data_IF_844785879169
#
_entry.id   IF_844785879169
#
_cell.length_a   1.000
_cell.length_b   1.000
_cell.length_c   1.000
_cell.angle_alpha   90.00
_cell.angle_beta   90.00
_cell.angle_gamma   90.00
#
_symmetry.space_group_name_H-M   'P 1'
#
loop_
_entity.id
_entity.type
_entity.pdbx_description
1 polymer ?
#
# COMPACT_ATOMS: atom_id res chain seq x y z
N UNK A 1 11.35 -1.89 -18.80
CA UNK A 1 11.35 -3.05 -17.47
C UNK A 1 10.03 -3.02 -17.01
N UNK A 2 9.80 -1.98 -15.88
CA UNK A 2 8.98 -1.54 -15.03
C UNK A 2 7.43 -1.52 -15.44
N UNK A 3 7.15 -1.02 -16.67
CA UNK A 3 5.82 -1.20 -17.51
C UNK A 3 5.00 -2.40 -17.55
N UNK A 4 5.77 -3.28 -17.37
CA UNK A 4 5.84 -4.83 -18.22
C UNK A 4 5.71 -5.19 -16.50
N UNK A 5 5.75 -4.93 -15.70
CA UNK A 5 5.79 -6.05 -14.29
C UNK A 5 4.01 -5.45 -13.89
N UNK A 6 4.41 -3.80 -14.02
CA UNK A 6 2.80 -3.01 -13.69
C UNK A 6 1.92 -3.95 -14.55
N UNK A 7 2.05 -3.99 -15.60
CA UNK A 7 0.56 -4.41 -16.55
C UNK A 7 0.69 -5.94 -15.62
N UNK A 8 1.46 -6.59 -15.56
CA UNK A 8 1.07 -8.25 -15.01
C UNK A 8 0.54 -8.16 -13.35
N UNK A 9 0.93 -7.28 -12.45
CA UNK A 9 0.12 -6.86 -11.52
C UNK A 9 -1.79 -6.47 -11.45
N UNK A 10 -1.61 -5.47 -12.57
CA UNK A 10 -2.91 -5.18 -12.92
C UNK A 10 -3.69 -6.33 -13.49
N UNK A 11 -3.04 -7.00 -14.08
CA UNK A 11 -3.63 -8.32 -15.11
C UNK A 11 -3.14 -10.01 -13.84
N UNK A 12 -2.78 -10.18 -13.10
CA UNK A 12 -2.65 -10.32 -11.74
C UNK A 12 -4.38 -10.15 -11.18
N UNK A 13 -4.27 -9.23 -10.60
CA UNK A 13 -5.68 -8.57 -9.85
C UNK A 13 -6.67 -8.78 -10.30
N UNK A 14 -6.71 -8.85 -12.16
CA UNK A 14 -8.12 -9.35 -12.99
C UNK A 14 -8.20 -10.78 -13.55
N UNK A 15 -7.31 -11.43 -13.16
CA UNK A 15 -7.45 -12.82 -13.60
C UNK A 15 -7.38 -13.79 -12.42
N UNK A 16 -7.29 -13.40 -11.21
CA UNK A 16 -6.94 -14.55 -9.88
C UNK A 16 -8.38 -15.34 -9.53
N UNK A 17 -9.31 -15.38 -10.24
CA UNK A 17 -10.65 -16.21 -9.89
C UNK A 17 -10.01 -17.73 -9.70
N UNK A 18 -9.28 -18.39 -10.09
CA UNK A 18 -8.42 -19.40 -9.68
C UNK A 18 -7.73 -19.43 -8.73
N UNK A 19 -7.62 -20.48 -7.28
CA UNK A 19 -6.94 -20.88 -6.98
C UNK A 19 -7.26 -20.58 -4.88
N UNK A 20 -7.27 -21.49 -4.79
CA UNK A 20 -6.93 -21.64 -2.80
C UNK A 20 -6.18 -22.33 -2.37
N UNK A 21 -5.18 -21.83 -1.66
CA UNK A 21 -4.17 -22.06 -1.05
C UNK A 21 -4.22 -21.81 0.57
N UNK A 22 -3.69 -23.03 1.22
CA UNK A 22 -3.61 -22.87 2.33
C UNK A 22 -2.73 -22.11 3.14
N UNK A 23 -2.17 -20.67 3.01
CA UNK A 23 -1.66 -19.86 3.51
C UNK A 23 -2.33 -18.90 3.76
N UNK A 24 -3.27 -18.12 3.71
CA UNK A 24 -4.08 -17.04 4.42
C UNK A 24 -4.01 -16.73 5.75
N UNK A 25 -3.63 -15.62 5.92
CA UNK A 25 -3.50 -14.96 7.53
C UNK A 25 -4.19 -13.28 6.94
N UNK A 26 -5.48 -13.44 8.16
CA UNK A 26 -6.33 -12.60 8.21
C UNK A 26 -5.33 -11.19 8.04
N UNK A 27 -4.46 -11.31 9.59
CA UNK A 27 -3.79 -10.15 10.19
C UNK A 27 -2.79 -9.30 8.83
N UNK A 28 -2.33 -10.48 7.63
CA UNK A 28 -1.47 -9.90 6.53
C UNK A 28 -2.21 -9.15 6.03
N UNK A 29 -3.02 -9.42 5.29
CA UNK A 29 -4.52 -8.85 4.99
C UNK A 29 -4.77 -7.72 5.12
N UNK A 30 -5.41 -7.33 6.68
CA UNK A 30 -5.76 -6.31 7.57
C UNK A 30 -4.40 -5.55 7.40
N UNK A 31 -3.20 -5.59 6.92
CA UNK A 31 -2.37 -4.78 7.49
C UNK A 31 -1.70 -4.53 5.92
N UNK A 32 -2.15 -5.19 4.71
CA UNK A 32 -2.08 -4.88 3.40
C UNK A 32 -2.74 -4.03 2.72
N UNK A 33 -4.35 -3.92 3.19
CA UNK A 33 -5.22 -2.86 3.23
C UNK A 33 -4.70 -1.88 3.84
N UNK A 34 -4.29 -2.05 5.31
CA UNK A 34 -4.14 -0.51 6.17
C UNK A 34 -2.77 0.26 4.81
N UNK A 35 -2.20 -0.60 4.39
CA UNK A 35 -1.14 -0.13 3.74
C UNK A 35 -1.11 0.33 2.17
N UNK A 36 -2.04 -0.13 1.80
CA UNK A 36 -2.85 0.04 0.37
C UNK A 36 -3.66 1.90 0.88
N UNK A 37 -4.37 1.97 1.68
CA UNK A 37 -4.55 3.29 2.07
C UNK A 37 -3.98 4.38 2.42
N UNK A 38 -2.71 4.04 3.19
CA UNK A 38 -1.78 5.18 3.08
C UNK A 38 -0.87 5.28 2.08
N UNK A 39 -0.32 4.50 1.18
CA UNK A 39 0.10 4.70 -0.43
C UNK A 39 -0.86 5.39 -0.68
N UNK A 40 -2.13 5.02 -1.17
CA UNK A 40 -2.87 6.13 -1.58
C UNK A 40 -3.09 7.45 -1.30
N UNK A 41 -3.28 7.66 0.18
CA UNK A 41 -3.68 8.85 0.49
C UNK A 41 -1.94 9.67 0.43
N UNK A 42 -0.80 9.42 0.45
CA UNK A 42 0.62 9.79 -0.48
C UNK A 42 0.61 10.12 -1.14
N UNK A 43 -0.22 9.63 -2.29
CA UNK A 43 -0.68 10.29 -3.42
C UNK A 43 -0.95 11.58 -3.54
N UNK A 44 -2.09 11.75 -2.61
CA UNK A 44 -2.86 12.87 -2.14
C UNK A 44 -1.86 14.00 -1.64
N UNK A 45 -0.79 13.85 -1.10
CA UNK A 45 0.43 15.26 -0.91
C UNK A 45 0.35 16.00 -1.97
N UNK A 46 0.19 17.69 -1.66
CA UNK A 46 0.43 18.57 -2.73
C UNK A 46 1.79 18.53 -3.03
N UNK A 47 1.97 18.74 -4.37
CA UNK A 47 3.01 18.73 -4.96
C UNK A 47 4.25 20.13 -4.16
N UNK A 48 4.29 20.93 -3.56
CA UNK A 48 4.73 21.40 -3.02
C UNK A 48 5.16 21.40 -1.46
N UNK A 49 4.16 20.69 -0.84
CA UNK A 49 4.45 20.71 0.56
C UNK A 49 5.32 19.19 0.66
N UNK A 50 5.14 18.11 -0.61
CA UNK A 50 6.55 16.92 -0.83
C UNK A 50 7.50 17.48 -1.11
N UNK A 51 7.91 18.56 -1.47
CA UNK A 51 9.33 19.33 -2.11
C UNK A 51 9.43 19.44 -0.84
N UNK A 52 8.60 20.59 0.28
CA UNK A 52 9.29 20.97 1.37
C UNK A 52 9.09 20.43 2.27
N UNK A 53 8.74 18.74 2.50
CA UNK A 53 8.92 17.52 3.58
C UNK A 53 10.13 17.07 2.73
N UNK A 54 10.38 16.56 1.74
CA UNK A 54 11.37 15.23 1.33
C UNK A 54 12.88 16.11 0.83
N UNK A 55 12.78 17.32 0.97
CA UNK A 55 13.78 18.09 -0.48
C UNK A 55 13.92 17.33 -1.42
N UNK A 56 12.91 16.26 -2.40
CA UNK A 56 13.11 15.93 -3.71
C UNK A 56 13.01 16.91 -4.38
N UNK A 57 13.78 17.26 -5.59
CA UNK A 57 13.37 18.63 -6.39
C UNK A 57 12.12 17.94 -7.30
N UNK A 58 11.56 18.91 -8.07
CA UNK A 58 10.47 18.99 -8.24
C UNK A 58 10.17 17.93 -9.61
N UNK A 59 11.32 17.88 -10.38
CA UNK A 59 11.37 16.57 -11.67
C UNK A 59 11.20 15.10 -11.02
N UNK A 60 11.76 14.79 -9.94
CA UNK A 60 11.61 13.68 -9.35
C UNK A 60 9.36 13.54 -9.12
N UNK A 61 8.72 14.15 -8.38
CA UNK A 61 7.78 14.26 -7.36
C UNK A 61 6.79 13.33 -8.58
N UNK A 62 6.96 13.12 -9.41
CA UNK A 62 5.76 12.23 -10.56
C UNK A 62 6.50 10.72 -10.22
N UNK A 63 7.37 10.74 -10.00
CA UNK A 63 8.70 9.39 -9.71
C UNK A 63 7.88 8.62 -8.20
N UNK A 64 7.88 9.91 -7.61
CA UNK A 64 7.16 9.75 -6.16
C UNK A 64 5.89 9.08 -6.24
N UNK A 65 4.64 9.74 -6.84
CA UNK A 65 3.21 9.61 -7.40
C UNK A 65 3.01 8.17 -8.29
N UNK A 66 4.04 7.74 -8.93
CA UNK A 66 4.21 6.42 -9.45
C UNK A 66 4.82 5.44 -8.73
N UNK A 67 5.83 5.80 -7.59
CA UNK A 67 6.01 4.41 -7.08
C UNK A 67 4.71 4.04 -5.92
N UNK A 68 4.03 5.29 -5.21
CA UNK A 68 2.97 5.10 -4.23
C UNK A 68 1.48 4.47 -4.85
N UNK A 69 1.38 4.56 -6.45
CA UNK A 69 0.32 4.02 -6.66
C UNK A 69 1.04 2.73 -7.01
N UNK A 70 2.24 2.18 -7.29
CA UNK A 70 2.95 1.01 -7.48
C UNK A 70 2.65 0.34 -6.29
N UNK A 71 2.81 0.98 -5.31
CA UNK A 71 2.78 -0.03 -3.94
C UNK A 71 1.52 0.14 -3.39
N UNK A 72 0.64 0.68 -3.67
CA UNK A 72 -1.01 0.59 -3.41
C UNK A 72 -1.29 -0.85 -3.93
N UNK A 73 -0.53 -1.08 -5.06
CA UNK A 73 -1.10 -2.35 -6.10
C UNK A 73 -0.44 -3.45 -5.39
N UNK A 74 0.84 -2.99 -5.17
CA UNK A 74 1.01 -4.11 -4.66
C UNK A 74 0.75 -5.14 -3.16
N UNK A 75 0.34 -3.85 -2.62
CA UNK A 75 -0.29 -4.17 -1.15
C UNK A 75 -1.85 -4.92 -1.31
N UNK A 76 -2.59 -4.67 -2.33
CA UNK A 76 -3.87 -5.22 -2.92
C UNK A 76 -3.42 -6.43 -3.49
N UNK A 77 -2.44 -7.17 -4.07
CA UNK A 77 -2.36 -8.32 -4.60
C UNK A 77 -1.48 -9.18 -2.86
N UNK A 78 -1.21 -8.38 -2.27
CA UNK A 78 -0.85 -9.03 -0.70
C UNK A 78 -2.39 -9.46 0.03
N UNK A 79 -3.26 -8.13 0.03
CA UNK A 79 -4.07 -8.55 0.65
C UNK A 79 -5.40 -9.52 0.08
N UNK A 80 -4.86 -9.50 -1.21
CA UNK A 80 -5.82 -10.41 -2.11
C UNK A 80 -5.16 -12.02 -2.10
N UNK A 81 -4.49 -12.30 -2.26
CA UNK A 81 -3.35 -13.87 -1.38
C UNK A 81 -3.64 -13.89 -0.49
N UNK A 82 -3.83 -13.39 0.59
CA UNK A 82 -3.85 -13.66 2.11
C UNK A 82 -5.84 -13.90 2.60
N UNK A 83 -6.71 -13.34 1.42
CA UNK A 83 -8.04 -13.60 2.28
C UNK A 83 -8.29 -14.71 2.18
N UNK A 84 -8.67 -15.16 3.39
CA UNK A 84 -9.44 -16.21 4.45
C UNK A 84 -10.84 -17.29 3.32
N UNK A 85 -11.64 -16.63 2.60
CA UNK A 85 -12.58 -17.26 1.66
C UNK A 85 -12.22 -16.47 0.48
N UNK A 86 -12.43 -17.65 -0.55
CA UNK A 86 -11.93 -17.11 -1.95
C UNK A 86 -12.85 -18.30 -2.93
N UNK A 87 -14.51 -17.97 -2.94
CA UNK A 87 -15.31 -17.92 -3.86
C UNK A 87 -15.38 -17.20 -5.35
N UNK A 88 -15.05 -16.27 -4.78
CA UNK A 88 -14.53 -14.84 -5.92
C UNK A 88 -13.92 -13.66 -5.20
N UNK A 89 -12.78 -13.62 -6.49
CA UNK A 89 -12.17 -12.39 -6.04
C UNK A 89 -12.77 -10.76 -5.87
N UNK A 90 -12.45 -9.78 -5.45
CA UNK A 90 -12.80 -8.60 -5.70
C UNK A 90 -11.68 -8.15 -6.89
N UNK A 91 -12.89 -7.42 -7.75
CA UNK A 91 -12.48 -6.52 -8.78
C UNK A 91 -11.49 -5.40 -8.29
N UNK A 92 -10.97 -5.08 -9.47
CA UNK A 92 -9.98 -3.99 -8.79
C UNK A 92 -10.79 -2.19 -8.44
N UNK A 93 -12.23 -2.43 -9.16
CA UNK A 93 -13.29 -1.39 -8.18
C UNK A 93 -13.55 -2.10 -6.60
N UNK A 94 -13.68 -2.72 -6.74
CA UNK A 94 -14.08 -3.36 -5.10
C UNK A 94 -13.02 -3.02 -4.39
N UNK A 95 -11.86 -3.29 -4.46
CA UNK A 95 -10.60 -3.08 -3.73
C UNK A 95 -10.50 -1.75 -3.98
N UNK A 96 -10.27 -0.61 -4.35
CA UNK A 96 -10.77 0.88 -4.42
C UNK A 96 -11.81 1.09 -3.58
N UNK A 97 -12.57 0.24 -3.65
CA UNK A 97 -14.18 0.88 -2.28
C UNK A 97 -13.51 0.42 -1.29
N UNK A 98 -12.91 -0.86 -1.16
CA UNK A 98 -12.33 -1.74 0.52
C UNK A 98 -11.26 -0.42 1.04
N UNK A 99 -10.47 -0.38 0.49
CA UNK A 99 -9.25 0.64 0.37
C UNK A 99 -9.94 2.15 0.91
N UNK A 100 -10.52 2.46 0.34
CA UNK A 100 -11.28 4.34 0.76
C UNK A 100 -12.39 3.93 2.01
N UNK A 101 -13.03 3.29 2.15
CA UNK A 101 -13.44 2.65 3.31
C UNK A 101 -12.37 2.32 4.00
N UNK A 102 -11.35 2.07 4.22
CA UNK A 102 -10.26 1.60 5.52
C UNK A 102 -9.80 3.14 5.26
N UNK A 103 -9.19 3.87 4.14
CA UNK A 103 -8.76 5.21 4.57
C UNK A 103 -9.51 6.01 5.31
N UNK A 104 -10.79 6.05 5.19
CA UNK A 104 -11.73 6.59 5.96
C UNK A 104 -11.88 6.26 7.51
N UNK A 105 -12.01 5.04 7.75
CA UNK A 105 -11.59 4.26 8.93
C UNK A 105 -10.27 5.22 9.45
N UNK A 106 -9.57 4.85 8.78
CA UNK A 106 -7.61 5.52 9.24
C UNK A 106 -7.91 7.10 9.18
N UNK A 107 -8.44 8.00 8.73
CA UNK A 107 -8.77 9.08 8.75
C UNK A 107 -9.41 9.46 10.10
N UNK A 108 -10.32 8.79 10.44
CA UNK A 108 -11.32 8.63 11.83
C UNK A 108 -9.92 8.39 12.72
N UNK A 109 -8.79 7.24 12.96
CA UNK A 109 -8.14 7.15 14.24
C UNK A 109 -6.98 8.54 13.88
N UNK A 110 -6.77 8.67 12.65
CA UNK A 110 -5.63 10.10 12.97
C UNK A 110 -6.12 11.72 13.70
N UNK A 111 -7.68 11.78 13.21
CA UNK A 111 -8.32 12.91 14.39
C UNK A 111 -8.13 12.34 15.53
N UNK A 112 -8.51 11.39 15.94
CA UNK A 112 -8.50 10.97 17.30
C UNK A 112 -6.69 10.88 18.24
N UNK A 113 -6.25 9.65 17.35
CA UNK A 113 -4.66 10.04 17.94
C UNK A 113 -3.66 9.51 16.31
N UNK A 114 -3.26 10.93 16.51
CA UNK A 114 -2.72 10.78 14.86
C UNK A 114 -1.30 10.33 15.04
N UNK A 115 -0.39 9.92 16.02
CA UNK A 115 0.67 9.42 16.86
C UNK A 115 0.56 7.60 16.02
N UNK A 116 -0.47 7.26 16.12
CA UNK A 116 -1.16 6.12 15.39
C UNK A 116 -0.64 5.60 14.26
N UNK A 117 -1.21 6.96 13.45
CA UNK A 117 -1.31 6.56 12.36
C UNK A 117 0.36 7.51 11.54
N UNK A 118 0.92 8.18 12.35
CA UNK A 118 2.33 8.16 11.99
C UNK A 118 2.91 7.25 12.25
N UNK A 119 3.45 6.20 13.08
CA UNK A 119 3.94 4.97 13.47
C UNK A 119 3.16 4.01 12.58
N UNK A 120 1.59 4.06 11.99
CA UNK A 120 1.62 3.06 11.18
C UNK A 120 2.25 3.66 9.62
N UNK A 121 2.46 4.37 9.38
CA UNK A 121 2.92 5.05 8.18
C UNK A 121 4.17 4.67 7.60
N UNK A 122 5.07 4.96 9.02
CA UNK A 122 6.23 4.19 8.99
C UNK A 122 6.65 3.01 8.75
N UNK A 123 5.64 2.04 9.28
CA UNK A 123 5.60 0.79 8.91
C UNK A 123 5.66 0.30 7.94
N UNK A 124 4.11 0.95 6.94
CA UNK A 124 4.25 0.80 5.53
C UNK A 124 4.83 0.84 4.74
N UNK A 125 6.00 2.62 5.15
CA UNK A 125 6.72 2.44 4.24
C UNK A 125 8.35 1.39 4.51
N UNK A 126 8.15 1.28 5.12
CA UNK A 126 9.48 -0.44 5.67
C UNK A 126 8.87 -1.37 5.23
N UNK A 127 7.66 -1.34 5.03
CA UNK A 127 7.18 -2.86 4.51
C UNK A 127 7.05 -3.19 3.16
N UNK A 128 6.81 -1.94 2.88
CA UNK A 128 7.01 -1.41 1.34
C UNK A 128 8.22 -1.84 0.38
N UNK A 129 9.27 -1.26 1.02
CA UNK A 129 10.67 -1.20 0.70
C UNK A 129 10.92 -2.69 0.94
N UNK A 130 10.67 -3.33 1.95
CA UNK A 130 10.67 -4.95 1.45
C UNK A 130 10.18 -6.21 0.86
N UNK A 131 8.91 -5.23 0.26
CA UNK A 131 8.20 -6.27 -0.52
C UNK A 131 8.87 -5.94 -2.08
N UNK A 132 9.45 -4.55 -2.25
CA UNK A 132 10.07 -4.26 -3.41
C UNK A 132 10.96 -4.88 -3.44
N UNK A 133 11.92 -4.87 -2.45
CA UNK A 133 13.27 -6.04 -2.86
C UNK A 133 13.09 -7.38 -2.95
N UNK A 134 11.72 -7.97 -2.11
CA UNK A 134 10.93 -9.28 -2.68
C UNK A 134 10.87 -9.72 -3.50
N UNK A 135 10.56 -8.32 -4.33
CA UNK A 135 9.65 -8.88 -5.63
C UNK A 135 11.00 -8.77 -6.56
N UNK A 136 11.42 -7.98 -6.42
CA UNK A 136 12.83 -7.59 -7.60
C UNK A 136 13.63 -9.05 -7.25
N UNK A 137 13.98 -9.36 -6.01
CA UNK A 137 14.54 -10.62 -6.27
C UNK A 137 14.13 -12.19 -6.58
N UNK A 138 12.85 -11.92 -6.83
CA UNK A 138 11.70 -13.34 -7.34
C UNK A 138 11.17 -12.46 -8.46
N UNK A 139 11.77 -11.95 -9.38
CA UNK A 139 10.81 -11.45 -11.02
C UNK A 139 10.62 -12.45 -11.89
N UNK A 140 11.64 -13.35 -11.76
CA UNK A 140 11.04 -14.58 -12.65
C UNK A 140 9.84 -15.07 -12.20
N UNK A 141 9.83 -15.14 -10.97
CA UNK A 141 8.38 -16.10 -10.39
C UNK A 141 6.72 -14.76 -10.72
N UNK A 142 7.59 -13.75 -10.56
CA UNK A 142 6.19 -12.50 -10.36
C UNK A 142 6.03 -12.36 -12.77
N UNK A 143 6.91 -12.48 -13.04
CA UNK A 143 6.65 -13.17 -14.80
C UNK A 143 6.04 -14.62 -15.00
N UNK A 144 5.69 -15.21 -14.02
CA UNK A 144 5.16 -16.83 -14.10
C UNK A 144 4.12 -16.55 -14.60
N UNK A 145 3.11 -17.90 -14.07
CA UNK A 145 1.66 -17.41 -14.24
C UNK A 145 1.47 -16.96 -13.20
N UNK A 146 0.00 -16.72 -13.51
CA UNK A 146 -1.07 -16.14 -12.18
C UNK A 146 -0.26 -17.24 -10.57
N UNK A 147 -0.69 -18.63 -10.68
CA UNK A 147 -0.43 -19.21 -9.61
C UNK A 147 0.62 -19.18 -9.31
N UNK A 148 1.81 -18.74 -9.98
CA UNK A 148 2.94 -18.65 -9.47
C UNK A 148 2.93 -17.06 -8.80
N UNK A 149 2.41 -16.30 -9.21
CA UNK A 149 1.99 -14.77 -8.77
C UNK A 149 1.65 -15.14 -7.28
N UNK A 150 0.75 -15.71 -7.42
CA UNK A 150 -0.12 -15.82 -6.08
C UNK A 150 0.70 -16.54 -4.82
N UNK A 151 1.25 -17.57 -5.12
CA UNK A 151 2.55 -18.28 -4.53
C UNK A 151 3.40 -17.61 -4.25
N UNK A 152 4.10 -16.50 -4.88
CA UNK A 152 4.92 -15.58 -4.68
C UNK A 152 4.35 -14.79 -3.39
N UNK A 153 3.33 -14.08 -3.41
CA UNK A 153 2.55 -12.74 -2.67
C UNK A 153 2.19 -13.32 -1.12
N UNK A 154 1.99 -15.05 -1.20
CA UNK A 154 1.99 -15.47 -0.01
C UNK A 154 3.07 -15.87 1.10
N UNK A 155 4.66 -16.15 0.35
CA UNK A 155 6.00 -15.96 1.11
C UNK A 155 6.08 -14.69 1.20
N UNK A 156 5.85 -13.50 0.54
CA UNK A 156 6.52 -12.58 0.64
C UNK A 156 6.44 -11.79 2.61
N UNK A 157 7.49 -11.13 2.74
CA UNK A 157 7.90 -10.72 3.99
C UNK A 157 6.52 -10.38 4.72
N UNK A 158 6.15 -10.03 5.91
CA UNK A 158 5.03 -10.12 6.91
C UNK A 158 5.25 -8.47 7.23
N UNK A 159 3.93 -7.68 7.56
CA UNK A 159 4.15 -6.26 8.45
C UNK A 159 4.93 -6.39 10.06
N UNK A 160 5.77 -5.73 10.19
CA UNK A 160 6.64 -6.05 11.33
C UNK A 160 6.08 -4.74 12.35
N UNK A 161 5.04 -5.10 13.40
CA UNK A 161 4.63 -4.28 14.29
C UNK A 161 5.53 -4.30 15.33
N UNK A 162 6.28 -4.54 15.38
CA UNK A 162 7.44 -3.94 16.87
C UNK A 162 8.77 -3.50 16.17
N UNK A 163 8.63 -2.54 14.72
CA UNK A 163 9.48 -2.19 14.23
C UNK A 163 9.62 -0.77 14.83
N UNK A 164 11.03 -0.15 14.92
CA UNK A 164 11.09 1.12 15.70
C UNK A 164 12.11 1.78 14.91
N UNK A 165 11.60 3.36 14.89
CA UNK A 165 12.14 4.33 14.11
C UNK A 165 13.26 5.13 15.05
N UNK A 166 14.24 5.60 14.48
CA UNK A 166 15.22 6.56 15.38
C UNK A 166 14.50 7.90 15.20
N UNK A 167 14.56 9.09 15.60
CA UNK A 167 13.75 10.62 15.83
C UNK A 167 13.72 11.32 14.40
N UNK A 168 14.65 11.21 13.51
CA UNK A 168 14.59 11.70 11.99
C UNK A 168 13.64 10.80 11.31
N UNK A 169 13.70 9.69 11.31
CA UNK A 169 12.51 8.85 10.54
C UNK A 169 11.26 9.25 10.96
N UNK A 170 10.98 9.28 12.46
CA UNK A 170 9.79 9.77 13.34
C UNK A 170 9.43 10.90 12.70
N UNK A 171 10.16 12.02 12.64
CA UNK A 171 10.04 13.65 11.99
C UNK A 171 9.66 13.49 10.47
N UNK A 172 10.20 12.63 9.60
CA UNK A 172 9.96 13.07 8.12
C UNK A 172 8.34 11.97 8.18
N UNK A 173 8.13 10.87 9.00
CA UNK A 173 6.63 9.89 8.51
C UNK A 173 5.63 10.89 9.10
N UNK A 174 6.45 11.66 10.22
CA UNK A 174 5.24 12.31 10.74
C UNK A 174 4.52 13.76 9.68
N UNK A 175 5.59 14.40 9.27
CA UNK A 175 4.92 15.50 8.21
C UNK A 175 4.48 14.88 6.90
N UNK A 176 4.92 13.63 6.32
CA UNK A 176 4.31 12.90 5.30
C UNK A 176 2.89 12.29 5.38
N UNK A 177 2.68 11.92 6.68
CA UNK A 177 1.48 11.34 7.09
C UNK A 177 0.73 12.38 7.56
N UNK A 178 0.74 13.87 8.55
CA UNK A 178 0.16 14.86 8.53
C UNK A 178 -0.82 15.31 7.10
N UNK A 179 0.83 15.75 6.09
CA UNK A 179 0.43 16.37 5.11
C UNK A 179 -0.51 15.07 3.81
N UNK A 180 -0.57 13.92 4.07
CA UNK A 180 -1.65 12.87 3.33
C UNK A 180 -2.62 13.00 3.90
N UNK A 181 -2.84 12.79 5.32
CA UNK A 181 -4.51 12.91 6.37
C UNK A 181 -4.74 14.11 5.88
N UNK A 182 -4.48 15.23 5.94
CA UNK A 182 -5.19 16.76 5.78
C UNK A 182 -5.78 16.70 4.91
N UNK A 183 -4.79 16.59 3.76
CA UNK A 183 -5.42 16.37 1.90
C UNK A 183 -6.19 15.62 2.35
N UNK A 184 -6.40 14.32 2.19
CA UNK A 184 -7.37 13.59 2.16
C UNK A 184 -8.82 14.30 3.05
N UNK A 185 -8.41 15.00 3.78
CA UNK A 185 -9.78 15.63 4.95
C UNK A 185 -10.14 16.42 4.36
N UNK A 186 -9.25 17.57 3.69
CA UNK A 186 -10.26 18.43 3.10
C UNK A 186 -10.49 18.12 1.77
N UNK A 187 -10.01 17.04 1.06
CA UNK A 187 -10.43 17.01 -0.15
C UNK A 187 -12.01 16.00 -0.48
N UNK A 188 -12.35 15.59 1.42
CA UNK A 188 -13.28 14.72 1.54
C UNK A 188 -14.51 16.35 1.62
N UNK A 189 -15.62 15.91 0.62
CA UNK A 189 -16.97 16.47 0.40
C UNK A 189 -17.58 16.23 2.03
N UNK A 190 -17.88 17.64 2.69
CA UNK A 190 -18.54 17.42 3.62
C UNK A 190 -19.65 16.63 3.47
N UNK A 191 -19.98 15.21 4.43
CA UNK A 191 -20.77 14.44 4.10
C UNK A 191 -22.11 14.61 3.57
N UNK A 192 -22.51 14.28 2.78
CA UNK A 192 -24.00 13.92 2.58
C UNK A 192 -25.02 13.39 3.54
#
# INVERSE_FOLDING_TARGET
MIIAHVKKIVIILASLGVVGYCHADGNVSRDALSCSAIAYASTLIPQDSLVEITKIPSDYIEQFYGSMNMMEQVFHAVYVANQPNKEDLPTNRELRSIRDTELMRLSVVYAQNAELIHDLYLRCDAWGNALSAFLESNSQELAGSEKEAIALFLKAPSFNAELTFNASQRGLGQRLSDSAFETYLEARPETQ
#
